data_IF_939617147822
#
_entry.id   IF_939617147822
#
_cell.length_a   1.000
_cell.length_b   1.000
_cell.length_c   1.000
_cell.angle_alpha   90.00
_cell.angle_beta   90.00
_cell.angle_gamma   90.00
#
_symmetry.space_group_name_H-M   'P 1'
#
loop_
_entity.id
_entity.type
_entity.pdbx_description
1 polymer ?
#
# COMPACT_ATOMS: atom_id res chain seq x y z
N UNK A 1 -21.30 3.58 12.00
CA UNK A 1 -20.66 5.36 12.32
C UNK A 1 -21.54 5.42 11.13
N UNK A 2 -22.37 6.46 11.16
CA UNK A 2 -23.48 7.10 9.77
C UNK A 2 -22.60 7.91 9.25
N UNK A 3 -22.38 7.68 7.73
CA UNK A 3 -21.69 8.74 6.71
C UNK A 3 -21.62 9.85 6.74
N UNK A 4 -22.86 10.01 7.24
CA UNK A 4 -22.82 12.05 7.38
C UNK A 4 -21.62 12.64 8.06
N UNK A 5 -21.36 11.37 9.41
CA UNK A 5 -20.79 12.48 10.50
C UNK A 5 -19.18 12.29 9.97
N UNK A 6 -18.71 11.44 9.19
CA UNK A 6 -17.18 11.58 8.53
C UNK A 6 -17.55 12.04 7.79
N UNK A 7 -18.84 12.63 6.63
CA UNK A 7 -18.41 13.84 5.67
C UNK A 7 -17.84 15.13 6.39
N UNK A 8 -19.10 15.25 7.48
CA UNK A 8 -18.53 16.61 8.21
C UNK A 8 -17.40 16.85 9.15
N UNK A 9 -16.65 15.39 9.23
CA UNK A 9 -15.66 15.70 10.34
C UNK A 9 -14.22 15.93 9.09
N UNK A 10 -14.70 15.12 7.34
CA UNK A 10 -13.48 15.46 6.46
C UNK A 10 -13.91 17.18 6.38
N UNK A 11 -14.35 17.31 6.26
CA UNK A 11 -14.22 19.10 5.46
C UNK A 11 -13.99 19.60 6.58
N UNK A 12 -13.49 19.58 7.53
CA UNK A 12 -12.60 20.37 8.98
C UNK A 12 -10.98 20.58 8.80
N UNK A 13 -10.59 19.35 7.62
CA UNK A 13 -8.85 19.15 7.92
C UNK A 13 -8.85 19.22 6.52
N UNK A 14 -7.57 19.80 6.06
CA UNK A 14 -6.95 19.85 5.06
C UNK A 14 -6.57 17.95 4.58
N UNK A 15 -6.12 18.03 5.25
CA UNK A 15 -5.11 16.10 5.26
C UNK A 15 -6.10 15.37 5.95
N UNK A 16 -7.02 14.25 5.21
CA UNK A 16 -8.37 13.61 5.81
C UNK A 16 -7.56 12.25 6.32
N UNK A 17 -6.24 12.23 6.06
CA UNK A 17 -5.63 10.49 6.42
C UNK A 17 -4.35 10.19 5.63
N UNK A 18 -4.31 8.92 5.68
CA UNK A 18 -2.61 8.58 4.81
C UNK A 18 -2.96 7.31 3.84
N UNK A 19 -2.58 7.43 2.67
CA UNK A 19 -2.76 6.45 1.72
C UNK A 19 -1.38 5.69 2.39
N UNK A 20 -1.08 4.49 2.50
CA UNK A 20 0.31 3.69 2.25
C UNK A 20 0.19 2.44 1.44
N UNK A 21 1.02 1.92 0.92
CA UNK A 21 2.06 1.26 0.17
C UNK A 21 2.96 0.51 1.34
N UNK A 22 2.36 -0.74 1.11
CA UNK A 22 3.81 -1.54 1.98
C UNK A 22 4.66 -2.74 1.20
N UNK A 23 5.66 -3.47 1.57
CA UNK A 23 5.83 -4.56 1.22
C UNK A 23 5.13 -5.53 2.20
N UNK A 24 5.41 -6.87 1.54
CA UNK A 24 5.03 -7.97 2.29
C UNK A 24 5.56 -8.17 3.38
N UNK A 25 6.74 -7.63 3.63
CA UNK A 25 7.28 -7.79 4.97
C UNK A 25 7.00 -6.93 6.10
N UNK A 26 6.41 -6.05 5.77
CA UNK A 26 5.22 -4.75 5.96
C UNK A 26 6.28 -3.26 6.68
N UNK A 27 7.29 -3.70 5.91
CA UNK A 27 8.00 -2.12 5.46
C UNK A 27 7.06 -1.09 4.50
N UNK A 28 7.16 0.16 5.08
CA UNK A 28 6.60 1.70 4.39
C UNK A 28 7.47 1.50 2.99
N UNK A 29 6.75 1.30 2.09
CA UNK A 29 7.80 1.68 0.43
C UNK A 29 7.15 3.23 -0.41
N UNK A 30 6.07 3.27 0.38
CA UNK A 30 5.46 5.29 0.12
C UNK A 30 4.36 5.36 0.72
N UNK A 31 4.18 6.53 1.04
CA UNK A 31 2.98 7.33 1.35
C UNK A 31 2.68 8.68 0.62
N UNK A 32 1.32 8.29 1.09
CA UNK A 32 0.43 9.83 0.33
C UNK A 32 -0.72 10.28 1.29
N UNK A 33 -0.46 11.33 1.71
CA UNK A 33 -1.44 12.30 2.32
C UNK A 33 -2.90 11.95 1.71
N UNK A 34 -4.02 12.12 2.18
CA UNK A 34 -5.44 12.67 1.38
C UNK A 34 -5.62 13.84 2.36
N UNK A 35 -6.10 14.53 0.71
CA UNK A 35 -6.03 15.89 1.06
C UNK A 35 -7.37 16.19 0.77
N UNK A 36 -8.25 16.60 1.55
CA UNK A 36 -10.19 16.97 1.28
C UNK A 36 -10.65 16.12 0.60
N UNK A 37 -10.22 14.61 1.22
CA UNK A 37 -10.93 13.65 -0.23
C UNK A 37 -10.60 12.09 1.18
N UNK A 38 -11.67 11.03 1.11
CA UNK A 38 -11.25 9.71 1.50
C UNK A 38 -10.20 9.15 0.50
N UNK A 39 -10.36 7.90 0.62
CA UNK A 39 -9.61 7.16 -0.39
C UNK A 39 -9.98 7.16 -1.90
N UNK A 40 -9.28 7.91 -2.09
CA UNK A 40 -9.96 8.22 -3.76
C UNK A 40 -8.66 7.24 -4.82
N UNK A 41 -9.27 6.66 -5.87
CA UNK A 41 -8.31 5.47 -6.94
C UNK A 41 -7.00 6.92 -7.33
N UNK A 42 -7.10 7.80 -7.09
CA UNK A 42 -5.95 8.75 -7.23
C UNK A 42 -4.91 8.10 -6.47
N UNK A 43 -5.08 8.14 -5.23
CA UNK A 43 -3.78 7.65 -4.39
C UNK A 43 -3.06 6.06 -4.61
N UNK A 44 -4.01 4.97 -4.83
CA UNK A 44 -3.75 3.68 -5.26
C UNK A 44 -2.72 4.13 -6.37
N UNK A 45 -3.45 4.75 -7.49
CA UNK A 45 -2.63 4.96 -8.83
C UNK A 45 -1.27 5.86 -8.46
N UNK A 46 -1.24 6.95 -7.97
CA UNK A 46 0.36 7.20 -7.30
C UNK A 46 1.00 6.77 -6.52
N UNK A 47 0.93 5.86 -5.74
CA UNK A 47 1.60 4.98 -4.80
C UNK A 47 2.20 3.96 -6.28
N UNK A 48 1.75 3.47 -6.86
CA UNK A 48 1.74 2.55 -7.80
C UNK A 48 2.60 2.76 -9.05
N UNK A 49 2.47 3.99 -9.64
CA UNK A 49 3.24 4.74 -10.35
C UNK A 49 4.52 5.26 -9.74
N UNK A 50 4.40 5.95 -8.27
CA UNK A 50 6.11 5.80 -7.66
C UNK A 50 6.79 4.30 -7.89
N UNK A 51 6.15 3.58 -7.41
CA UNK A 51 6.97 2.19 -7.05
C UNK A 51 7.34 1.68 -8.47
N UNK A 52 6.66 1.29 -9.41
CA UNK A 52 6.68 0.90 -10.55
C UNK A 52 8.10 2.01 -11.06
N UNK A 53 7.98 3.03 -11.12
CA UNK A 53 8.94 3.93 -11.85
C UNK A 53 10.48 3.49 -10.87
N UNK A 54 10.16 3.68 -9.49
CA UNK A 54 11.45 3.63 -8.62
C UNK A 54 12.14 1.90 -9.10
N UNK A 55 11.70 1.15 -9.13
CA UNK A 55 11.64 -0.13 -9.51
C UNK A 55 12.29 -0.73 -10.84
N UNK A 56 11.87 0.18 -11.96
CA UNK A 56 12.24 0.33 -13.33
C UNK A 56 13.62 1.08 -13.60
N UNK A 57 13.64 2.12 -13.00
CA UNK A 57 14.56 2.78 -12.05
C UNK A 57 16.11 2.44 -11.72
N UNK A 58 15.59 1.49 -10.95
CA UNK A 58 17.17 0.66 -9.97
C UNK A 58 17.50 -0.27 -10.85
N UNK A 59 16.26 -1.01 -11.58
CA UNK A 59 16.33 -2.35 -12.52
C UNK A 59 17.39 -1.91 -13.81
N UNK A 60 17.61 -0.33 -14.03
CA UNK A 60 18.15 0.23 -15.58
C UNK A 60 19.26 0.72 -14.66
N UNK A 61 19.90 1.10 -13.70
CA UNK A 61 20.59 1.65 -12.99
C UNK A 61 21.80 0.46 -12.71
N UNK A 62 21.01 -0.63 -12.27
CA UNK A 62 21.74 -1.77 -12.25
C UNK A 62 22.17 -2.55 -13.66
N UNK A 63 21.71 -2.33 -14.49
CA UNK A 63 21.78 -3.12 -15.80
C UNK A 63 21.04 -4.71 -16.21
N UNK A 64 20.10 -4.60 -14.76
CA UNK A 64 19.13 -5.93 -14.28
C UNK A 64 18.52 -6.31 -15.23
N UNK A 65 18.44 -7.71 -16.14
CA UNK A 65 17.32 -8.17 -16.59
C UNK A 65 15.85 -8.28 -16.52
N UNK A 66 14.82 -7.50 -16.93
CA UNK A 66 13.16 -7.88 -16.60
C UNK A 66 13.00 -9.02 -16.00
N UNK A 67 12.08 -8.71 -14.43
CA UNK A 67 12.13 -9.88 -13.99
C UNK A 67 11.06 -10.98 -15.02
N UNK A 68 11.44 -12.28 -14.20
CA UNK A 68 10.57 -13.33 -15.16
C UNK A 68 9.45 -13.58 -14.56
N UNK A 69 9.24 -12.98 -13.44
CA UNK A 69 7.88 -13.14 -12.71
C UNK A 69 6.98 -11.97 -12.32
N UNK A 70 5.77 -11.99 -12.62
CA UNK A 70 5.00 -10.88 -12.34
C UNK A 70 5.32 -10.03 -10.77
N UNK A 71 5.08 -8.39 -10.64
CA UNK A 71 4.81 -8.22 -9.33
C UNK A 71 3.81 -8.03 -8.82
N UNK A 72 3.11 -8.59 -7.59
CA UNK A 72 2.46 -8.65 -6.95
C UNK A 72 2.01 -7.31 -6.12
N UNK A 73 0.87 -7.01 -6.45
CA UNK A 73 0.51 -5.53 -5.63
C UNK A 73 -1.41 -6.30 -5.10
N UNK A 74 -0.80 -6.13 -3.61
CA UNK A 74 -2.57 -6.54 -3.06
C UNK A 74 -3.17 -4.90 -2.47
N UNK A 75 -4.35 -5.06 -3.07
CA UNK A 75 -5.33 -3.79 -2.23
C UNK A 75 -6.98 -4.64 -2.37
N UNK A 76 -7.57 -3.92 -1.74
CA UNK A 76 -9.18 -4.24 -1.49
C UNK A 76 -10.15 -4.20 -2.52
N UNK A 77 -9.98 -3.04 -3.18
CA UNK A 77 -10.01 -3.28 -4.83
C UNK A 77 -9.67 -3.26 -5.93
N UNK A 78 -8.67 -4.47 -5.54
CA UNK A 78 -7.74 -4.64 -6.64
C UNK A 78 -8.05 -4.90 -7.87
N UNK A 79 -9.17 -5.95 -7.67
CA UNK A 79 -9.98 -6.18 -8.86
C UNK A 79 -10.53 -5.01 -9.97
N UNK A 80 -10.66 -3.60 -9.29
CA UNK A 80 -11.55 -2.63 -9.89
C UNK A 80 -9.89 -1.66 -10.56
N UNK A 81 -9.18 -1.74 -9.56
CA UNK A 81 -8.03 -0.88 -9.71
C UNK A 81 -6.92 -1.31 -10.90
N UNK A 82 -6.99 -2.70 -11.50
CA UNK A 82 -6.78 -3.29 -12.74
C UNK A 82 -7.07 -2.93 -13.76
N UNK A 83 -8.50 -2.92 -13.42
CA UNK A 83 -9.37 -2.23 -14.77
C UNK A 83 -8.75 -0.78 -15.00
N UNK A 84 -8.81 -0.40 -14.08
CA UNK A 84 -8.16 1.41 -13.94
C UNK A 84 -7.06 1.42 -14.51
N UNK A 85 -5.81 0.81 -14.38
CA UNK A 85 -4.63 0.85 -14.33
C UNK A 85 -4.50 0.75 -16.12
N UNK A 86 -5.40 -0.32 -16.68
CA UNK A 86 -5.28 -0.64 -18.00
C UNK A 86 -6.15 0.39 -18.85
N UNK A 87 -6.55 1.62 -18.31
CA UNK A 87 -7.26 2.36 -18.76
C UNK A 87 -6.52 3.64 -18.49
N UNK A 88 -5.33 3.85 -17.92
CA UNK A 88 -4.62 5.31 -17.80
C UNK A 88 -3.40 5.07 -18.15
N UNK A 89 -2.88 6.07 -17.92
CA UNK A 89 -1.35 6.71 -18.22
C UNK A 89 -0.22 6.00 -17.58
N UNK A 90 -0.56 4.95 -16.61
CA UNK A 90 0.09 3.96 -15.57
C UNK A 90 0.41 2.74 -16.43
N UNK A 91 -0.63 2.44 -17.72
CA UNK A 91 -0.70 1.38 -18.12
C UNK A 91 0.53 0.75 -19.14
N UNK A 92 1.39 1.88 -19.90
CA UNK A 92 2.97 1.20 -19.93
C UNK A 92 3.63 0.81 -19.15
N UNK A 93 3.78 1.76 -18.47
CA UNK A 93 4.50 1.34 -16.97
C UNK A 93 4.26 0.14 -16.12
N UNK A 94 3.39 -0.24 -15.87
CA UNK A 94 2.57 -1.33 -15.48
C UNK A 94 3.00 -2.60 -16.15
N UNK A 95 2.98 -2.64 -17.48
CA UNK A 95 2.75 -3.81 -18.59
C UNK A 95 4.26 -3.93 -18.09
N UNK A 96 5.35 -3.40 -18.40
CA UNK A 96 6.42 -2.74 -18.24
C UNK A 96 7.30 -3.71 -17.50
N UNK A 97 6.75 -3.54 -16.02
CA UNK A 97 7.08 -4.16 -14.87
C UNK A 97 6.20 -5.22 -14.21
N UNK A 98 5.44 -5.70 -15.53
CA UNK A 98 4.99 -6.76 -15.01
C UNK A 98 3.54 -6.95 -13.79
N UNK A 99 3.01 -5.41 -13.45
CA UNK A 99 2.30 -5.18 -12.59
C UNK A 99 1.08 -6.42 -12.91
N UNK A 100 0.70 -7.18 -11.24
CA UNK A 100 -0.47 -8.12 -11.28
C UNK A 100 -0.83 -7.47 -10.16
N UNK A 101 -2.35 -6.77 -9.95
CA UNK A 101 -3.42 -6.80 -8.78
C UNK A 101 -3.79 -8.04 -8.58
N UNK A 102 -3.66 -8.18 -7.05
CA UNK A 102 -4.35 -9.12 -6.23
C UNK A 102 -5.40 -8.59 -5.21
N UNK A 103 -5.83 -9.78 -4.67
CA UNK A 103 -6.96 -9.38 -3.69
C UNK A 103 -7.21 -9.94 -3.02
N UNK A 104 -7.20 -9.68 -1.21
CA UNK A 104 -7.30 -10.58 -0.23
C UNK A 104 -8.31 -11.63 -0.13
N UNK A 105 -7.53 -12.60 0.61
CA UNK A 105 -8.91 -13.84 0.51
C UNK A 105 -10.58 -13.67 0.93
N UNK A 106 -11.00 -12.42 1.52
CA UNK A 106 -11.85 -12.31 2.21
C UNK A 106 -13.05 -11.79 0.89
N UNK A 107 -12.03 -10.69 0.05
CA UNK A 107 -12.75 -10.20 -1.25
C UNK A 107 -12.87 -11.37 -2.27
N UNK A 108 -12.02 -12.22 -2.44
CA UNK A 108 -12.10 -13.49 -3.17
C UNK A 108 -13.09 -14.26 -3.16
N UNK A 109 -13.50 -14.79 -2.16
CA UNK A 109 -14.81 -14.88 -1.73
C UNK A 109 -16.45 -14.59 -2.03
N UNK A 110 -16.24 -12.86 -2.33
CA UNK A 110 -17.00 -12.20 -2.37
C UNK A 110 -17.83 -12.06 -4.15
N UNK A 111 -16.63 -12.80 -4.80
CA UNK A 111 -16.39 -12.64 -6.20
C UNK A 111 -16.60 -13.80 -6.76
N UNK A 112 -16.33 -14.92 -6.08
CA UNK A 112 -16.13 -15.81 -7.14
C UNK A 112 -14.48 -16.25 -7.18
N UNK A 113 -13.66 -15.63 -7.18
CA UNK A 113 -12.49 -15.54 -7.45
C UNK A 113 -11.49 -15.92 -7.04
N UNK A 114 -10.34 -17.09 -7.88
CA UNK A 114 -9.20 -17.52 -7.52
C UNK A 114 -9.26 -16.99 -5.99
N UNK A 115 -8.92 -17.70 -4.58
CA UNK A 115 -8.14 -16.82 -3.45
C UNK A 115 -6.60 -17.12 -3.84
N UNK A 116 -6.50 -16.16 -3.10
CA UNK A 116 -4.48 -15.91 -3.17
C UNK A 116 -3.86 -17.05 -3.34
N UNK A 117 -4.17 -17.98 -2.48
CA UNK A 117 -3.49 -18.99 -2.83
C UNK A 117 -3.52 -19.62 -3.69
N UNK A 118 -3.65 -19.82 -4.45
CA UNK A 118 -3.86 -20.14 -6.09
C UNK A 118 -2.61 -19.25 -6.96
N UNK A 119 -2.38 -18.00 -6.14
CA UNK A 119 -1.41 -16.93 -6.86
C UNK A 119 -0.14 -17.66 -6.84
N UNK A 120 0.58 -18.21 -7.71
CA UNK A 120 2.16 -18.46 -7.73
C UNK A 120 2.44 -16.95 -7.72
N UNK A 121 3.77 -16.95 -6.30
CA UNK A 121 4.79 -15.71 -5.78
C UNK A 121 3.53 -15.33 -4.79
N UNK A 122 2.43 -15.26 -4.67
CA UNK A 122 1.83 -14.44 -3.70
C UNK A 122 2.21 -15.23 -2.16
N UNK A 123 2.33 -16.53 -1.86
CA UNK A 123 2.40 -17.36 -0.40
C UNK A 123 1.67 -17.39 0.55
N UNK A 124 2.32 -17.62 1.59
CA UNK A 124 1.01 -17.37 2.47
C UNK A 124 0.44 -16.07 3.05
N UNK A 125 0.41 -14.88 2.33
CA UNK A 125 0.23 -13.73 2.75
C UNK A 125 -1.20 -13.95 2.63
N UNK A 126 -1.99 -12.90 3.93
CA UNK A 126 -3.35 -12.43 4.02
C UNK A 126 -3.09 -11.42 3.17
N UNK A 127 -2.38 -10.05 2.94
CA UNK A 127 -2.50 -8.85 2.07
C UNK A 127 -3.20 -7.80 3.61
N UNK A 128 -3.11 -8.59 4.74
CA UNK A 128 -3.38 -7.27 5.67
C UNK A 128 -2.56 -6.38 6.01
N UNK A 129 -1.39 -5.82 6.00
CA UNK A 129 -0.44 -5.54 6.08
C UNK A 129 -0.40 -4.20 6.69
N UNK A 130 -1.43 -3.13 5.61
CA UNK A 130 -1.74 -1.88 5.75
C UNK A 130 -2.95 -1.44 6.99
N UNK A 131 -3.72 -2.66 7.38
CA UNK A 131 -4.77 -2.31 8.47
C UNK A 131 -3.59 -2.84 10.17
N UNK A 132 -2.84 -3.33 9.83
CA UNK A 132 -2.33 -3.73 11.28
C UNK A 132 -0.76 -2.53 11.04
N UNK A 133 -0.23 -1.94 10.12
CA UNK A 133 0.18 -0.53 10.43
C UNK A 133 -0.56 0.92 10.93
N UNK A 134 -1.87 0.48 10.39
CA UNK A 134 -2.81 1.79 10.46
C UNK A 134 -3.01 1.61 12.32
N UNK A 135 -3.38 0.19 12.77
CA UNK A 135 -4.21 -0.18 13.95
C UNK A 135 -2.72 0.50 14.96
N UNK A 136 -1.02 0.09 14.73
CA UNK A 136 0.03 0.56 15.37
C UNK A 136 0.21 2.19 15.45
N UNK A 137 0.04 2.63 14.24
CA UNK A 137 -0.01 4.14 13.96
C UNK A 137 -1.25 5.33 14.41
N UNK A 138 -2.21 4.43 15.26
CA UNK A 138 -3.48 5.24 15.21
C UNK A 138 -3.07 6.47 16.76
N UNK A 139 -1.96 6.20 17.33
CA UNK A 139 -1.32 6.94 18.73
C UNK A 139 -1.02 8.66 18.26
N UNK A 140 -0.71 8.47 16.69
CA UNK A 140 -0.68 9.57 15.71
C UNK A 140 -1.73 10.23 14.79
N UNK A 141 -2.75 9.81 15.33
CA UNK A 141 -4.12 10.25 14.82
C UNK A 141 -4.56 11.88 15.43
N UNK A 142 -4.62 12.22 16.72
CA UNK A 142 -4.67 12.88 17.67
C UNK A 142 -3.81 14.35 17.47
N UNK A 143 -2.37 13.76 17.83
CA UNK A 143 -1.36 14.71 17.64
C UNK A 143 -0.77 15.33 16.37
N UNK A 144 -1.45 14.59 14.96
CA UNK A 144 -1.28 15.06 13.84
C UNK A 144 -2.41 15.96 12.80
N UNK A 145 -3.48 15.84 13.85
CA UNK A 145 -4.89 16.88 13.18
C UNK A 145 -4.71 17.97 13.26
N UNK A 146 -3.96 18.42 14.04
CA UNK A 146 -3.91 19.87 14.14
C UNK A 146 -2.26 20.37 13.98
N UNK A 147 -1.45 19.77 13.42
CA UNK A 147 -0.27 19.95 13.01
C UNK A 147 -0.48 21.11 11.44
N UNK A 148 0.57 21.76 10.88
CA UNK A 148 1.17 21.91 9.94
C UNK A 148 1.46 20.62 9.23
N UNK A 149 1.17 20.66 7.57
CA UNK A 149 1.89 19.72 6.94
C UNK A 149 2.99 19.08 6.89
N UNK A 150 3.87 20.26 7.03
CA UNK A 150 5.17 20.04 7.17
C UNK A 150 5.40 18.98 8.86
N UNK A 151 4.93 19.39 9.79
CA UNK A 151 5.41 18.71 11.03
C UNK A 151 4.11 17.39 11.03
N UNK A 152 3.27 17.34 10.52
CA UNK A 152 2.36 16.20 10.02
C UNK A 152 3.31 14.96 9.54
N UNK A 153 3.90 15.14 8.32
CA UNK A 153 4.43 14.82 7.39
C UNK A 153 6.03 14.03 8.42
N UNK A 154 6.90 15.22 8.74
CA UNK A 154 7.92 14.76 10.01
C UNK A 154 7.09 13.70 11.12
N UNK A 155 6.09 14.11 11.80
CA UNK A 155 5.76 13.09 12.84
C UNK A 155 5.32 11.29 12.52
N UNK A 156 4.50 11.37 11.07
CA UNK A 156 4.17 10.56 10.06
C UNK A 156 6.10 9.80 9.84
N UNK A 157 6.56 10.41 9.05
CA UNK A 157 7.90 9.85 8.88
C UNK A 157 8.79 9.09 10.08
N UNK A 158 8.94 9.69 11.07
CA UNK A 158 9.46 9.30 12.11
C UNK A 158 9.10 8.29 12.74
N UNK A 159 7.86 8.35 12.59
CA UNK A 159 7.01 6.80 13.69
C UNK A 159 7.24 5.54 12.44
N UNK A 160 7.30 6.06 11.57
CA UNK A 160 7.02 4.84 10.05
C UNK A 160 9.11 4.09 9.84
N UNK A 161 9.59 5.32 10.17
CA UNK A 161 10.80 5.02 10.28
C UNK A 161 11.34 4.27 11.88
N UNK A 162 10.77 4.75 12.46
CA UNK A 162 10.92 3.71 14.13
C UNK A 162 10.31 2.27 13.99
N UNK A 163 9.11 2.56 13.33
CA UNK A 163 8.36 1.02 13.55
C UNK A 163 9.07 -0.23 12.43
N UNK A 164 9.45 0.64 10.99
CA UNK A 164 10.78 -0.23 10.33
C UNK A 164 11.88 -0.74 10.66
N UNK A 165 12.24 -0.07 11.29
CA UNK A 165 13.77 -0.04 11.81
C UNK A 165 13.88 -0.87 13.59
N UNK A 166 12.95 -0.77 13.74
CA UNK A 166 12.60 -1.36 15.39
C UNK A 166 11.46 -2.78 15.66
N UNK A 167 10.55 -2.37 15.21
CA UNK A 167 9.06 -3.51 14.96
C UNK A 167 9.76 -4.54 13.44
N UNK A 168 9.22 -3.85 12.41
CA UNK A 168 9.19 -4.89 11.32
C UNK A 168 10.63 -5.52 11.30
N UNK A 169 11.63 -4.54 11.51
CA UNK A 169 13.08 -5.59 10.98
C UNK A 169 13.48 -6.22 12.04
N UNK A 170 12.59 -6.19 13.56
CA UNK A 170 13.51 -7.45 14.40
C UNK A 170 12.13 -8.65 13.91
N UNK A 171 11.29 -8.39 13.20
CA UNK A 171 9.95 -9.59 13.08
C UNK A 171 10.14 -10.29 11.88
N UNK A 172 11.23 -9.80 11.08
CA UNK A 172 11.07 -9.94 9.71
C UNK A 172 11.92 -11.87 9.73
N UNK A 173 13.00 -11.91 10.83
CA UNK A 173 13.23 -13.28 10.66
C UNK A 173 11.98 -14.05 11.36
N UNK A 174 10.87 -14.08 12.42
CA UNK A 174 9.96 -15.15 12.60
C UNK A 174 8.92 -14.91 10.91
N UNK A 175 8.87 -13.74 11.11
CA UNK A 175 8.21 -13.75 9.39
C UNK A 175 8.65 -14.70 8.07
N UNK A 176 10.04 -14.66 7.86
CA UNK A 176 10.53 -15.73 6.70
C UNK A 176 10.67 -16.85 7.32
N UNK A 177 10.81 -16.99 8.51
CA UNK A 177 10.82 -18.83 8.87
C UNK A 177 9.14 -19.56 9.53
N UNK A 178 8.33 -18.54 9.57
CA UNK A 178 6.74 -18.85 9.02
C UNK A 178 6.23 -18.98 7.86
N UNK A 179 6.70 -18.19 7.08
CA UNK A 179 6.03 -18.46 5.19
C UNK A 179 6.99 -18.89 4.61
N UNK A 180 8.24 -19.07 5.01
CA UNK A 180 9.21 -20.12 3.72
C UNK A 180 9.36 -21.02 4.61
N UNK A 181 9.48 -21.49 5.45
CA UNK A 181 9.81 -23.13 5.57
C UNK A 181 8.70 -24.11 4.99
#
# INVERSE_FOLDING_TARGET
MKEESTAVALGKYEETGLFIMLCRHGFALSMADMVRSGEQRKYALAVLNRLLSAEKHDREAKKEPKPVGELLAGYDIGCETAKTVKRCPLCPLALDQKLRMVVGSMHGHAHNRLLLLYVVGAGLEDLEGCERFFSKSNSLTGKTRYQSRFHRRQAISEYTYHNDNFDVYANLSDFLVNNYR
#
